data_IF_668562884334
#
_entry.id   IF_668562884334
#
_cell.length_a   1.000
_cell.length_b   1.000
_cell.length_c   1.000
_cell.angle_alpha   90.00
_cell.angle_beta   90.00
_cell.angle_gamma   90.00
#
_symmetry.space_group_name_H-M   'P 1'
#
loop_
_entity.id
_entity.type
_entity.pdbx_description
1 polymer ?
#
# COMPACT_ATOMS: atom_id res chain seq x y z
N UNK A 1 22.11 7.85 2.81
CA UNK A 1 20.50 7.18 2.45
C UNK A 1 19.84 9.12 2.55
N UNK A 2 18.45 9.03 2.06
CA UNK A 2 18.13 10.23 2.28
C UNK A 2 17.03 10.00 3.96
N UNK A 3 16.35 11.56 3.70
CA UNK A 3 15.98 11.55 5.31
C UNK A 3 14.84 10.39 5.01
N UNK A 4 14.29 9.79 6.85
CA UNK A 4 13.04 9.46 6.81
C UNK A 4 11.69 10.17 5.95
N UNK A 5 12.03 11.31 6.66
CA UNK A 5 10.87 12.43 6.20
C UNK A 5 10.40 12.35 4.76
N UNK A 6 11.87 12.78 3.97
CA UNK A 6 11.48 12.76 2.58
C UNK A 6 11.26 11.47 1.88
N UNK A 7 11.40 9.78 2.85
CA UNK A 7 11.58 8.86 1.85
C UNK A 7 9.43 8.43 2.26
N UNK A 8 9.17 8.99 3.30
CA UNK A 8 7.70 9.15 3.75
C UNK A 8 7.30 9.77 2.64
N UNK A 9 7.04 10.68 2.67
CA UNK A 9 6.75 11.78 1.45
C UNK A 9 6.51 10.67 0.17
N UNK A 10 7.64 10.51 0.11
CA UNK A 10 7.51 9.58 -1.53
C UNK A 10 6.95 8.63 -1.71
N UNK A 11 6.99 7.65 -0.42
CA UNK A 11 6.02 6.64 -0.32
C UNK A 11 4.38 6.94 -0.13
N UNK A 12 4.13 8.10 0.56
CA UNK A 12 2.65 8.68 0.48
C UNK A 12 2.17 9.22 -0.86
N UNK A 13 3.12 9.56 -1.83
CA UNK A 13 2.69 10.17 -3.13
C UNK A 13 2.57 9.17 -4.16
N UNK A 14 3.39 8.46 -4.02
CA UNK A 14 3.06 6.93 -5.05
C UNK A 14 2.09 5.95 -4.38
N UNK A 15 2.01 5.89 -3.29
CA UNK A 15 0.62 5.05 -2.72
C UNK A 15 -0.89 6.29 -2.85
N UNK A 16 -0.53 7.13 -2.87
CA UNK A 16 -1.73 8.46 -3.52
C UNK A 16 -2.06 7.91 -4.92
N UNK A 17 -1.26 7.81 -5.73
CA UNK A 17 -0.96 7.40 -7.67
C UNK A 17 -2.11 5.68 -7.32
N UNK A 18 -1.43 5.02 -6.68
CA UNK A 18 -1.70 3.30 -6.70
C UNK A 18 -3.52 3.26 -6.18
N UNK A 19 -3.66 4.08 -5.10
CA UNK A 19 -4.59 4.20 -4.73
C UNK A 19 -6.19 5.13 -5.72
N UNK A 20 -5.54 5.80 -6.54
CA UNK A 20 -6.51 6.86 -7.21
C UNK A 20 -6.52 5.75 -8.64
N UNK A 21 -5.84 4.93 -8.79
CA UNK A 21 -5.56 4.07 -9.79
C UNK A 21 -6.56 2.84 -9.44
N UNK A 22 -6.39 2.63 -8.34
CA UNK A 22 -7.70 1.35 -7.85
C UNK A 22 -8.81 2.32 -7.65
N UNK A 23 -9.00 3.08 -7.74
CA UNK A 23 -10.19 4.13 -7.75
C UNK A 23 -10.87 3.85 -9.04
N UNK A 24 -10.17 3.95 -9.78
CA UNK A 24 -10.45 3.53 -11.24
C UNK A 24 -10.90 2.80 -11.82
N UNK A 25 -10.21 1.95 -11.31
CA UNK A 25 -10.79 0.32 -11.83
C UNK A 25 -11.47 -0.49 -10.91
N UNK A 26 -12.32 0.70 -10.25
CA UNK A 26 -13.01 -0.17 -9.34
C UNK A 26 -14.23 -0.39 -9.92
N UNK A 27 -15.03 -1.13 -10.09
CA UNK A 27 -16.27 -1.53 -10.85
C UNK A 27 -16.33 -1.86 -12.50
N UNK A 28 -14.72 -2.03 -12.85
CA UNK A 28 -14.72 -2.76 -14.37
C UNK A 28 -14.62 -3.84 -14.14
N UNK A 29 -14.14 -4.62 -15.11
CA UNK A 29 -13.96 -6.22 -15.38
C UNK A 29 -11.88 -6.28 -15.12
N UNK A 30 -11.69 -5.13 -14.63
CA UNK A 30 -10.32 -5.58 -14.09
C UNK A 30 -9.92 -5.71 -13.01
N UNK A 31 -10.45 -6.70 -12.22
CA UNK A 31 -11.01 -7.13 -10.90
C UNK A 31 -9.25 -7.54 -10.56
N UNK A 32 -8.47 -8.16 -11.34
CA UNK A 32 -7.13 -8.54 -10.49
C UNK A 32 -6.31 -7.52 -11.01
N UNK A 33 -6.48 -6.31 -11.17
CA UNK A 33 -5.26 -5.41 -11.73
C UNK A 33 -6.14 -4.41 -9.99
N UNK A 34 -7.25 -4.06 -9.63
CA UNK A 34 -7.59 -3.30 -8.95
C UNK A 34 -7.52 -3.51 -7.74
N UNK A 35 -7.17 -5.32 -7.39
CA UNK A 35 -7.12 -5.84 -6.51
C UNK A 35 -4.89 -5.67 -6.09
N UNK A 36 -4.49 -5.59 -7.42
CA UNK A 36 -2.93 -5.30 -7.38
C UNK A 36 -2.71 -3.97 -7.07
N UNK A 37 -3.87 -2.80 -7.76
CA UNK A 37 -3.08 -1.41 -7.21
C UNK A 37 -3.77 -0.89 -6.05
N UNK A 38 -4.86 -1.42 -4.85
CA UNK A 38 -5.21 -1.93 -3.76
C UNK A 38 -4.09 -2.31 -2.80
N UNK A 39 -3.20 -3.37 -3.16
CA UNK A 39 -2.08 -4.11 -2.48
C UNK A 39 -1.04 -2.99 -2.65
N UNK A 40 -1.07 -2.34 -3.31
CA UNK A 40 0.54 -1.62 -3.61
C UNK A 40 0.26 0.26 -2.89
N UNK A 41 -1.16 0.13 -3.02
CA UNK A 41 -0.95 1.50 -2.09
C UNK A 41 -1.52 1.48 -0.60
N UNK A 42 -1.55 0.39 -0.42
CA UNK A 42 -1.40 0.14 1.32
C UNK A 42 -0.37 -0.43 1.69
N UNK A 43 0.36 -1.21 1.27
CA UNK A 43 1.78 -0.96 1.26
C UNK A 43 2.93 -0.10 1.19
N UNK A 44 2.57 0.99 0.46
CA UNK A 44 3.45 2.46 0.31
C UNK A 44 2.83 3.21 1.61
N UNK A 45 1.34 3.32 1.58
CA UNK A 45 1.16 4.11 3.10
C UNK A 45 1.96 3.50 4.20
N UNK A 46 1.77 1.94 4.19
CA UNK A 46 2.58 1.07 5.93
C UNK A 46 3.92 1.62 5.71
N UNK A 47 4.48 1.42 4.67
CA UNK A 47 5.88 2.01 4.22
C UNK A 47 6.23 3.32 4.69
N UNK A 48 5.00 4.56 4.49
CA UNK A 48 5.49 5.82 4.79
C UNK A 48 5.30 6.01 6.30
N UNK A 49 4.46 5.35 6.87
CA UNK A 49 4.94 5.44 8.39
C UNK A 49 5.22 4.48 9.12
N UNK A 50 6.55 3.44 8.61
CA UNK A 50 7.54 2.58 9.29
C UNK A 50 8.65 3.79 8.56
N UNK A 51 8.65 4.52 7.64
CA UNK A 51 9.87 5.34 7.46
C UNK A 51 9.54 7.11 8.23
N UNK A 52 8.90 7.02 9.17
CA UNK A 52 9.02 8.16 10.33
C UNK A 52 9.13 7.64 11.32
N UNK A 53 9.29 6.10 11.70
CA UNK A 53 9.55 5.32 12.83
C UNK A 53 11.43 5.32 12.72
N UNK A 54 11.79 5.71 11.36
CA UNK A 54 13.37 5.32 11.05
C UNK A 54 13.29 4.06 10.70
N UNK A 55 11.95 3.05 9.89
CA UNK A 55 12.16 2.09 9.36
C UNK A 55 12.16 1.79 7.57
N UNK A 56 12.99 1.40 7.11
CA UNK A 56 13.02 1.57 5.55
C UNK A 56 13.41 0.43 5.27
N UNK A 57 12.34 -0.68 4.78
CA UNK A 57 12.50 -2.15 4.14
C UNK A 57 12.03 -1.85 3.21
N UNK A 58 12.51 -3.50 2.14
CA UNK A 58 12.17 -3.95 0.93
C UNK A 58 11.14 -5.14 1.42
N UNK A 59 10.93 -6.02 2.56
CA UNK A 59 9.57 -6.71 2.92
C UNK A 59 8.48 -5.79 2.05
N UNK A 60 7.47 -7.22 1.96
CA UNK A 60 6.44 -6.79 1.65
C UNK A 60 4.83 -6.94 2.77
N UNK A 61 5.59 -8.26 3.85
CA UNK A 61 4.65 -8.07 4.89
C UNK A 61 4.91 -7.21 6.13
N UNK A 62 4.35 -6.12 6.40
CA UNK A 62 4.52 -5.34 7.38
C UNK A 62 2.99 -5.16 7.89
N UNK A 63 2.33 -6.17 8.27
CA UNK A 63 1.32 -5.91 10.00
C UNK A 63 1.74 -5.83 10.78
N UNK A 64 2.79 -7.06 11.34
CA UNK A 64 3.40 -6.86 12.01
C UNK A 64 4.34 -6.07 12.77
N UNK A 65 5.11 -5.51 11.68
CA UNK A 65 6.08 -4.18 12.24
C UNK A 65 5.42 -3.37 12.21
N UNK A 66 4.22 -2.92 11.68
CA UNK A 66 3.37 -1.79 11.59
C UNK A 66 3.04 -1.68 13.03
N UNK A 67 1.87 -3.05 13.57
CA UNK A 67 1.78 -3.12 14.74
C UNK A 67 2.51 -2.64 16.22
N UNK A 68 3.74 -3.27 15.78
CA UNK A 68 4.72 -2.86 16.78
C UNK A 68 5.11 -1.55 16.79
N UNK A 69 5.40 -0.98 16.16
CA UNK A 69 5.54 0.68 15.77
C UNK A 69 4.56 1.40 16.04
N UNK A 70 3.23 1.09 15.98
CA UNK A 70 2.12 2.26 16.12
C UNK A 70 1.06 1.91 16.74
N UNK A 71 1.31 0.73 17.69
CA UNK A 71 -0.25 -0.07 18.71
C UNK A 71 -0.54 1.26 19.84
N UNK A 72 0.40 2.26 19.73
CA UNK A 72 0.06 3.24 21.00
C UNK A 72 -0.95 4.89 20.02
N UNK A 73 -0.50 4.46 19.12
CA UNK A 73 -1.30 5.57 18.02
C UNK A 73 -2.72 5.82 17.33
N UNK A 74 -2.88 4.01 17.31
CA UNK A 74 -4.78 3.75 16.61
C UNK A 74 -5.34 2.64 17.75
N UNK A 75 -6.37 3.53 18.00
CA UNK A 75 -7.08 2.51 18.97
C UNK A 75 -7.92 1.09 18.17
N UNK A 76 -7.96 1.88 16.93
CA UNK A 76 -8.42 0.29 16.49
C UNK A 76 -7.67 -0.22 15.15
N UNK A 77 -6.08 -0.20 15.71
CA UNK A 77 -5.21 -1.24 15.38
C UNK A 77 -5.16 -2.63 14.89
N UNK A 78 -6.16 -3.35 15.77
CA UNK A 78 -6.69 -4.73 15.52
C UNK A 78 -7.04 -4.95 14.16
N UNK A 79 -8.27 -3.63 13.74
CA UNK A 79 -9.18 -3.42 12.73
C UNK A 79 -8.01 -3.00 11.57
N UNK A 80 -7.23 -2.36 11.69
CA UNK A 80 -6.19 -1.85 10.69
C UNK A 80 -4.91 -2.97 10.03
N UNK A 81 -4.74 -3.75 10.91
CA UNK A 81 -3.76 -4.65 11.07
C UNK A 81 -4.27 -5.56 9.97
N UNK A 82 -5.52 -5.93 10.68
CA UNK A 82 -6.47 -6.91 9.37
C UNK A 82 -6.37 -6.86 8.32
N UNK A 83 -6.87 -5.47 8.09
CA UNK A 83 -6.76 -5.06 6.67
C UNK A 83 -5.54 -4.82 5.85
N UNK A 84 -4.60 -4.51 6.72
CA UNK A 84 -3.35 -4.94 5.71
C UNK A 84 -3.06 -5.64 5.61
N UNK A 85 -3.49 -7.04 6.52
CA UNK A 85 -3.07 -8.43 6.27
C UNK A 85 -3.83 -8.82 5.15
N UNK A 86 -4.96 -9.08 5.35
CA UNK A 86 -5.99 -9.01 3.80
C UNK A 86 -5.49 -9.04 2.30
N UNK A 87 -4.34 -7.77 2.39
CA UNK A 87 -4.14 -7.37 1.23
C UNK A 87 -3.10 -8.13 1.06
N UNK A 88 -1.87 -8.26 1.82
CA UNK A 88 -0.54 -8.94 2.42
C UNK A 88 -0.96 -10.25 1.45
N UNK A 89 -1.84 -10.88 2.19
CA UNK A 89 -2.38 -12.42 1.78
C UNK A 89 -2.26 -12.72 0.07
N UNK A 90 -2.85 -12.21 -0.57
CA UNK A 90 -3.01 -12.18 -1.76
C UNK A 90 -1.32 -12.12 -2.71
N UNK A 91 -0.39 -11.79 -1.96
CA UNK A 91 1.09 -11.87 -2.18
C UNK A 91 1.33 -11.53 -4.07
N UNK A 92 1.94 -12.77 -4.52
CA UNK A 92 1.95 -12.53 -6.22
C UNK A 92 0.70 -12.41 -6.71
N UNK A 93 -0.46 -13.77 -6.61
CA UNK A 93 -1.26 -13.64 -7.62
C UNK A 93 -2.06 -12.43 -7.85
N UNK A 94 -2.40 -11.24 -7.53
CA UNK A 94 -3.27 -10.36 -8.21
C UNK A 94 -2.16 -10.35 -9.78
N UNK A 95 -0.82 -10.32 -9.58
CA UNK A 95 0.31 -9.83 -10.84
C UNK A 95 0.44 -10.91 -11.60
N UNK A 96 0.70 -11.98 -11.29
CA UNK A 96 1.29 -13.11 -12.46
C UNK A 96 0.29 -14.35 -12.28
N UNK A 97 0.57 -15.07 -13.30
CA UNK A 97 0.08 -16.57 -13.28
C UNK A 97 1.08 -17.39 -11.99
N UNK A 98 0.81 -18.32 -11.46
CA UNK A 98 1.26 -18.96 -10.89
C UNK A 98 1.27 -20.61 -11.52
N UNK A 99 2.61 -20.94 -11.74
CA UNK A 99 2.71 -22.00 -12.48
C UNK A 99 3.81 -23.54 -11.90
N UNK A 100 4.03 -23.09 -10.33
CA UNK A 100 5.67 -23.68 -9.60
C UNK A 100 5.20 -25.27 -9.50
N UNK A 101 3.58 -24.91 -9.35
CA UNK A 101 2.95 -26.65 -8.77
C UNK A 101 2.26 -27.30 -9.77
N UNK A 102 2.83 -28.15 -10.11
CA UNK A 102 2.55 -29.26 -11.47
C UNK A 102 1.08 -30.29 -10.86
N UNK A 103 0.93 -30.06 -9.68
CA UNK A 103 -0.80 -30.87 -9.21
C UNK A 103 -1.75 -30.10 -8.71
N UNK A 104 -1.51 -28.81 -8.78
CA UNK A 104 -2.33 -27.85 -8.90
C UNK A 104 -2.89 -26.77 -10.48
N UNK A 105 -3.52 -26.53 -10.78
CA UNK A 105 -4.14 -25.96 -12.21
C UNK A 105 -3.75 -24.65 -11.76
N UNK A 106 -3.31 -24.19 -13.47
CA UNK A 106 -3.16 -23.10 -13.60
C UNK A 106 -3.52 -22.21 -12.86
N UNK A 107 -3.06 -21.31 -12.23
CA UNK A 107 -3.25 -19.49 -11.52
C UNK A 107 -3.33 -18.87 -12.53
N UNK A 108 -4.51 -18.18 -13.49
CA UNK A 108 -4.46 -16.82 -13.79
C UNK A 108 -5.10 -15.49 -13.36
N UNK A 109 -4.43 -14.54 -12.83
CA UNK A 109 -4.88 -13.65 -12.34
C UNK A 109 -6.53 -12.79 -12.92
N UNK A 110 -6.39 -12.70 -14.13
CA UNK A 110 -7.41 -11.85 -14.96
C UNK A 110 -8.37 -12.98 -15.08
N UNK A 111 -8.55 -14.25 -15.37
CA UNK A 111 -9.34 -15.32 -15.09
C UNK A 111 -9.88 -15.32 -13.60
N UNK A 112 -9.20 -16.12 -13.07
CA UNK A 112 -9.27 -16.71 -11.08
C UNK A 112 -10.09 -15.38 -10.01
N UNK A 113 -9.80 -14.16 -10.23
CA UNK A 113 -10.58 -13.65 -9.51
C UNK A 113 -11.19 -12.63 -10.44
N UNK A 114 -12.48 -12.49 -9.44
CA UNK A 114 -14.23 -12.34 -9.08
C UNK A 114 -14.55 -10.60 -8.76
N UNK A 115 -15.01 -10.16 -9.25
CA UNK A 115 -15.87 -8.97 -8.99
C UNK A 115 -15.75 -8.85 -7.49
N UNK A 116 -16.37 -10.01 -6.28
CA UNK A 116 -16.39 -9.67 -4.99
C UNK A 116 -14.57 -10.19 -4.38
N UNK A 117 -13.98 -10.38 -5.39
CA UNK A 117 -12.66 -10.45 -4.66
C UNK A 117 -11.93 -8.97 -4.65
N UNK A 118 -12.32 -8.24 -5.58
CA UNK A 118 -11.82 -6.77 -5.99
C UNK A 118 -12.47 -6.26 -5.28
N UNK A 119 -13.87 -6.33 -5.09
CA UNK A 119 -14.76 -5.49 -4.09
C UNK A 119 -14.27 -5.44 -2.39
N UNK A 120 -13.77 -7.06 -1.70
CA UNK A 120 -13.31 -6.72 -0.58
C UNK A 120 -11.67 -6.53 -0.24
N UNK A 121 -11.03 -6.15 -1.15
CA UNK A 121 -9.52 -5.74 -1.49
C UNK A 121 -9.87 -4.52 -1.34
N UNK A 122 -10.74 -3.68 -2.06
CA UNK A 122 -11.15 -2.10 -1.82
C UNK A 122 -11.40 -1.77 -0.92
N UNK A 123 -12.47 -2.55 -0.45
CA UNK A 123 -12.95 -2.29 1.15
C UNK A 123 -11.92 -2.15 2.10
N UNK A 124 -11.26 -3.28 1.96
CA UNK A 124 -9.67 -2.97 3.15
C UNK A 124 -9.06 -1.83 2.89
N UNK A 125 -8.61 -1.48 1.75
CA UNK A 125 -7.86 -0.45 1.06
C UNK A 125 -8.21 1.29 1.27
N UNK A 126 -9.73 1.07 1.41
CA UNK A 126 -10.08 2.33 1.64
C UNK A 126 -10.26 2.73 3.02
N UNK A 127 -10.54 1.72 4.13
CA UNK A 127 -10.60 1.52 5.31
C UNK A 127 -8.94 2.06 5.77
N UNK A 128 -8.10 1.32 5.41
CA UNK A 128 -6.27 1.61 5.43
C UNK A 128 -6.80 3.26 5.44
N UNK A 129 -6.67 3.52 3.90
CA UNK A 129 -6.81 4.98 3.37
C UNK A 129 -7.12 6.12 4.48
N UNK A 130 -8.41 5.73 4.17
CA UNK A 130 -9.06 6.73 5.12
C UNK A 130 -8.46 7.13 6.90
N UNK A 131 -7.96 5.94 7.08
CA UNK A 131 -7.35 6.06 8.48
C UNK A 131 -5.96 6.35 8.28
N UNK A 132 -4.95 6.32 7.78
CA UNK A 132 -3.67 6.64 7.94
C UNK A 132 -3.08 7.53 6.66
N UNK A 133 -3.97 8.40 5.27
CA UNK A 133 -3.30 8.97 5.29
C UNK A 133 -3.94 10.50 5.74
N UNK A 134 -4.95 10.76 6.76
CA UNK A 134 -5.01 11.92 7.10
C UNK A 134 -4.07 12.08 8.10
N UNK A 135 -3.22 10.91 8.97
CA UNK A 135 -2.79 11.33 10.18
C UNK A 135 -1.00 11.42 9.42
N UNK A 136 -0.74 10.55 8.30
CA UNK A 136 0.55 11.00 7.46
C UNK A 136 0.22 12.68 7.29
N UNK A 137 -0.46 13.19 6.64
CA UNK A 137 -0.71 14.48 6.21
C UNK A 137 -0.53 15.06 7.14
N UNK A 138 -1.16 15.05 8.42
CA UNK A 138 -0.89 15.87 9.33
C UNK A 138 0.38 16.10 10.15
N UNK A 139 1.42 14.76 10.55
CA UNK A 139 2.14 14.57 10.47
C UNK A 139 3.41 15.37 9.72
N UNK A 140 3.18 14.88 8.34
CA UNK A 140 4.26 15.33 7.85
C UNK A 140 4.07 17.29 7.42
N UNK A 141 3.05 17.65 7.66
CA UNK A 141 2.44 19.27 7.23
C UNK A 141 3.72 19.91 8.47
N UNK A 142 4.45 18.84 9.60
CA UNK A 142 4.50 19.70 10.90
C UNK A 142 6.53 19.66 10.41
N UNK A 143 6.75 18.85 9.31
CA UNK A 143 8.06 19.09 8.63
C UNK A 143 8.27 20.15 7.63
N UNK A 144 9.07 21.07 7.90
CA UNK A 144 9.65 21.74 7.19
C UNK A 144 9.92 21.20 5.06
N UNK A 145 9.57 21.70 3.99
CA UNK A 145 9.32 21.11 2.96
C UNK A 145 10.81 21.13 2.30
N UNK A 146 11.64 20.07 2.23
CA UNK A 146 13.30 20.29 1.62
C UNK A 146 12.72 21.09 -0.13
N UNK A 147 13.33 21.88 -0.37
CA UNK A 147 13.13 22.43 -1.48
C UNK A 147 14.57 21.86 -2.04
N UNK A 148 13.93 20.80 -3.24
CA UNK A 148 14.70 20.14 -3.65
C UNK A 148 14.68 20.83 -5.20
N UNK A 149 16.13 21.88 -4.65
CA UNK A 149 16.58 22.76 -6.37
C UNK A 149 16.86 21.81 -7.39
N UNK A 150 15.74 20.89 -7.86
CA UNK A 150 15.50 20.51 -8.90
C UNK A 150 15.66 21.55 -10.11
N UNK A 151 15.59 22.71 -10.46
CA UNK A 151 16.00 23.85 -11.25
C UNK A 151 17.07 24.00 -12.02
N UNK A 152 17.92 23.26 -12.20
CA UNK A 152 19.33 23.19 -13.20
C UNK A 152 19.40 22.06 -14.02
N UNK A 153 18.75 22.66 -15.59
CA UNK A 153 19.28 21.64 -16.54
C UNK A 153 20.30 21.35 -16.72
N UNK A 154 21.45 19.94 -16.76
CA UNK A 154 22.62 19.89 -17.05
C UNK A 154 22.58 20.09 -18.23
N UNK A 155 24.22 20.29 -18.32
CA UNK A 155 24.24 21.37 -19.96
C UNK A 155 24.50 19.76 -20.73
#
# INVERSE_FOLDING_TARGET
MHDPVEISRAFLLEGDVDYRVAQILRGTEFHSRTIAFTQQAVEKLVKACLALRGVVTLEHNLSSLFRALYQADFTDMELLVQHVDALERHGARPRFPLFQRRDLPMWVPSRDYGEADAARAYESAEYVWKRLKPYLDEILATYPEVRTERGKARP
#
